data_IF_430935609084
#
_entry.id   IF_430935609084
#
_cell.length_a   1.000
_cell.length_b   1.000
_cell.length_c   1.000
_cell.angle_alpha   90.00
_cell.angle_beta   90.00
_cell.angle_gamma   90.00
#
_symmetry.space_group_name_H-M   'P 1'
#
loop_
_entity.id
_entity.type
_entity.pdbx_description
1 polymer ?
#
# COMPACT_ATOMS: atom_id res chain seq x y z
N UNK A 1 -5.16 29.34 -1.92
CA UNK A 1 -5.77 28.66 -0.71
C UNK A 1 -5.87 27.33 -0.71
N UNK A 2 -4.82 26.88 -0.12
CA UNK A 2 -4.42 25.70 -0.01
C UNK A 2 -5.94 24.73 0.93
N UNK A 3 -7.13 24.14 0.62
CA UNK A 3 -8.19 23.78 1.01
C UNK A 3 -7.08 22.94 2.66
N UNK A 4 -7.35 22.75 3.77
CA UNK A 4 -6.47 22.03 4.92
C UNK A 4 -7.11 20.76 4.40
N UNK A 5 -5.63 20.22 4.24
CA UNK A 5 -5.41 18.40 4.14
C UNK A 5 -6.60 17.71 4.92
N UNK A 6 -7.42 16.95 4.47
CA UNK A 6 -8.55 16.43 5.53
C UNK A 6 -7.64 15.47 6.87
N UNK A 7 -7.53 15.95 8.02
CA UNK A 7 -7.04 14.94 8.99
C UNK A 7 -7.83 13.61 9.51
N UNK A 8 -7.37 12.37 9.19
CA UNK A 8 -8.57 11.32 9.50
C UNK A 8 -7.63 9.92 9.58
N UNK A 9 -7.90 9.27 9.95
CA UNK A 9 -7.44 7.41 9.38
C UNK A 9 -7.59 7.36 8.30
N UNK A 10 -6.83 5.95 8.09
CA UNK A 10 -7.02 6.24 6.19
C UNK A 10 -8.22 5.56 5.83
N UNK A 11 -8.68 4.78 6.70
CA UNK A 11 -10.05 4.10 6.12
C UNK A 11 -11.07 5.87 6.33
N UNK A 12 -11.20 6.63 7.13
CA UNK A 12 -11.62 8.19 7.18
C UNK A 12 -11.68 8.67 6.16
N UNK A 13 -10.11 8.96 5.16
CA UNK A 13 -10.20 9.48 4.13
C UNK A 13 -10.70 9.40 2.54
N UNK A 14 -10.73 7.32 2.83
CA UNK A 14 -11.61 6.93 2.08
C UNK A 14 -12.59 6.98 1.96
N UNK A 15 -13.37 6.98 2.78
CA UNK A 15 -15.11 7.28 3.44
C UNK A 15 -15.40 8.90 3.11
N UNK A 16 -14.73 9.38 3.10
CA UNK A 16 -14.37 10.87 2.98
C UNK A 16 -14.14 11.09 1.31
N UNK A 17 -13.74 10.67 0.63
CA UNK A 17 -13.23 10.57 -1.19
C UNK A 17 -14.79 9.87 -1.59
N UNK A 18 -15.27 9.01 -1.01
CA UNK A 18 -16.24 8.05 -1.61
C UNK A 18 -17.53 8.64 -1.42
N UNK A 19 -18.00 9.96 -0.77
CA UNK A 19 -18.46 10.75 -0.42
C UNK A 19 -18.69 11.72 -2.22
N UNK A 20 -17.43 12.50 -2.63
CA UNK A 20 -17.06 12.98 -3.53
C UNK A 20 -17.45 12.23 -4.68
N UNK A 21 -16.87 10.85 -5.01
CA UNK A 21 -16.71 10.41 -6.47
C UNK A 21 -17.42 8.76 -5.88
N UNK A 22 -18.66 8.90 -5.60
CA UNK A 22 -19.29 7.56 -4.99
C UNK A 22 -19.26 6.52 -6.68
N UNK A 23 -19.97 7.07 -7.88
CA UNK A 23 -19.94 6.26 -9.08
C UNK A 23 -18.81 5.90 -9.69
N UNK A 24 -17.46 6.66 -8.78
CA UNK A 24 -16.50 6.24 -9.67
C UNK A 24 -15.78 4.91 -9.44
N UNK A 25 -15.13 4.28 -10.58
CA UNK A 25 -14.62 2.69 -9.83
C UNK A 25 -13.03 2.91 -8.95
N UNK A 26 -13.43 2.57 -7.98
CA UNK A 26 -12.61 2.43 -6.77
C UNK A 26 -11.45 1.14 -7.09
N UNK A 27 -12.13 0.49 -6.58
CA UNK A 27 -11.04 -1.33 -6.87
C UNK A 27 -11.81 -1.90 -8.48
N UNK A 28 -10.64 -2.70 -8.78
CA UNK A 28 -10.94 -3.64 -10.08
C UNK A 28 -9.74 -4.95 -9.70
N UNK A 29 -10.26 -6.31 -10.49
CA UNK A 29 -9.60 -7.51 -10.40
C UNK A 29 -10.11 -7.78 -12.24
N UNK A 30 -9.87 -9.55 -11.79
CA UNK A 30 -10.53 -10.00 -12.87
C UNK A 30 -11.93 -10.68 -13.01
N UNK A 31 -12.45 -10.46 -11.57
CA UNK A 31 -14.07 -11.15 -11.56
C UNK A 31 -14.52 -9.48 -11.47
N UNK A 32 -14.39 -8.19 -11.79
CA UNK A 32 -15.17 -7.31 -12.13
C UNK A 32 -14.55 -5.66 -11.55
N UNK A 33 -15.16 -4.96 -11.44
CA UNK A 33 -15.35 -3.25 -10.79
C UNK A 33 -16.27 -3.33 -9.59
N UNK A 34 -15.64 -2.86 -8.84
CA UNK A 34 -16.02 -1.92 -7.40
C UNK A 34 -16.33 -0.47 -7.67
N UNK A 35 -17.56 -0.07 -7.75
CA UNK A 35 -17.29 1.42 -7.69
C UNK A 35 -17.23 2.18 -5.97
N UNK A 36 -17.12 3.11 -5.47
CA UNK A 36 -16.27 4.12 -4.63
C UNK A 36 -17.72 3.71 -3.98
N UNK A 37 -19.38 3.87 -3.63
CA UNK A 37 -20.15 3.17 -3.23
C UNK A 37 -20.29 1.79 -3.14
N UNK A 38 -20.20 1.12 -3.75
CA UNK A 38 -19.92 -0.44 -3.67
C UNK A 38 -18.89 -0.71 -2.55
N UNK A 39 -18.04 -0.35 -2.70
CA UNK A 39 -16.65 -0.65 -1.77
C UNK A 39 -17.25 -0.17 -0.20
N UNK A 40 -17.10 1.11 -0.56
CA UNK A 40 -17.72 1.34 1.42
C UNK A 40 -19.16 0.52 1.82
N UNK A 41 -20.23 0.28 0.76
CA UNK A 41 -21.35 -0.34 1.15
C UNK A 41 -20.80 -1.66 1.90
N UNK A 42 -20.22 -2.19 1.21
CA UNK A 42 -19.60 -3.85 1.66
C UNK A 42 -18.69 -3.52 2.64
N UNK A 43 -17.70 -2.61 2.88
CA UNK A 43 -16.59 -2.63 4.05
C UNK A 43 -17.53 -1.93 5.37
N UNK A 44 -18.37 -1.95 5.19
CA UNK A 44 -19.57 -1.32 6.59
C UNK A 44 -20.20 -1.99 6.61
N UNK A 45 -21.07 -3.12 5.76
CA UNK A 45 -21.43 -4.18 6.25
C UNK A 45 -20.74 -5.60 6.86
N UNK A 46 -19.20 -5.52 6.38
CA UNK A 46 -19.11 -6.52 7.04
C UNK A 46 -17.86 -5.92 7.98
N UNK A 47 -17.73 -4.82 8.50
CA UNK A 47 -17.40 -4.23 9.91
C UNK A 47 -18.14 -4.21 10.69
N UNK A 48 -19.55 -4.18 10.69
CA UNK A 48 -20.47 -4.41 11.74
C UNK A 48 -20.20 -6.11 12.11
N UNK A 49 -20.53 -6.34 11.33
CA UNK A 49 -20.18 -7.90 11.00
C UNK A 49 -19.05 -8.43 12.39
N UNK A 50 -17.80 -7.88 11.86
CA UNK A 50 -16.60 -8.00 12.44
C UNK A 50 -16.58 -7.80 14.19
N UNK A 51 -17.25 -6.77 14.09
CA UNK A 51 -17.51 -5.73 15.46
C UNK A 51 -18.50 -6.44 16.05
N UNK A 52 -19.40 -7.15 15.74
CA UNK A 52 -20.37 -8.51 16.42
C UNK A 52 -19.74 -9.67 16.80
N UNK A 53 -18.55 -9.74 16.13
CA UNK A 53 -17.33 -10.90 16.21
C UNK A 53 -16.45 -10.71 16.94
N UNK A 54 -16.09 -9.51 17.63
CA UNK A 54 -15.22 -8.80 18.69
C UNK A 54 -14.00 -8.40 17.87
N UNK A 55 -13.69 -8.06 16.68
CA UNK A 55 -13.22 -6.76 16.36
C UNK A 55 -13.08 -5.44 17.11
N UNK A 56 -12.14 -4.84 17.08
CA UNK A 56 -12.22 -3.17 17.85
C UNK A 56 -10.55 -2.86 17.99
N UNK A 57 -11.16 -1.97 18.78
CA UNK A 57 -9.91 -0.73 19.07
C UNK A 57 -8.69 -2.08 19.68
N UNK A 58 -7.39 -1.82 19.35
CA UNK A 58 -5.96 -2.70 19.95
C UNK A 58 -6.51 -4.02 19.49
N UNK A 59 -7.17 -4.38 19.26
CA UNK A 59 -7.23 -5.73 18.68
C UNK A 59 -6.86 -6.22 17.30
N UNK A 60 -6.49 -7.04 16.89
CA UNK A 60 -5.66 -7.54 15.27
C UNK A 60 -6.80 -8.74 14.78
N UNK A 61 -6.96 -8.45 12.99
CA UNK A 61 -7.89 -9.29 12.52
C UNK A 61 -7.23 -9.62 11.68
N UNK A 62 -6.44 -11.36 11.57
CA UNK A 62 -5.75 -11.82 10.35
C UNK A 62 -6.65 -12.00 9.02
N UNK A 63 -6.31 -11.36 7.92
CA UNK A 63 -6.72 -11.67 6.74
C UNK A 63 -5.85 -12.83 6.01
N UNK A 64 -6.45 -13.87 5.60
CA UNK A 64 -5.75 -15.13 5.25
C UNK A 64 -6.75 -15.12 3.58
N UNK A 65 -6.94 -14.29 2.76
CA UNK A 65 -7.40 -13.90 1.75
C UNK A 65 -6.99 -13.91 0.65
N UNK A 66 -7.22 -14.61 -0.69
CA UNK A 66 -6.28 -14.22 -1.76
C UNK A 66 -6.66 -13.24 -2.49
N UNK A 67 -5.08 -12.74 -2.89
CA UNK A 67 -5.47 -11.27 -3.79
C UNK A 67 -6.79 -11.05 -4.66
N UNK A 68 -7.86 -9.57 -4.44
CA UNK A 68 -9.02 -9.80 -5.26
C UNK A 68 -9.43 -8.05 -4.39
N UNK A 69 -10.14 -7.56 -5.09
CA UNK A 69 -11.32 -6.22 -4.79
C UNK A 69 -11.96 -6.93 -3.10
N UNK A 70 -12.10 -8.08 -3.06
CA UNK A 70 -12.81 -8.25 -1.75
C UNK A 70 -11.65 -8.44 -0.70
N UNK A 71 -10.47 -8.40 -1.06
CA UNK A 71 -9.80 -8.58 0.09
C UNK A 71 -9.29 -6.79 0.49
N UNK A 72 -9.13 -5.97 -0.24
CA UNK A 72 -9.74 -4.64 -0.76
C UNK A 72 -10.78 -3.74 0.52
N UNK A 73 -12.25 -4.79 0.54
CA UNK A 73 -13.23 -4.85 1.33
C UNK A 73 -12.80 -5.26 2.63
N UNK A 74 -12.12 -6.66 2.95
CA UNK A 74 -11.62 -6.80 4.38
C UNK A 74 -11.07 -5.77 4.91
N UNK A 75 -9.73 -5.31 4.18
CA UNK A 75 -8.69 -4.69 4.68
C UNK A 75 -9.53 -2.96 5.54
N UNK A 76 -10.44 -2.53 4.75
CA UNK A 76 -11.23 -2.02 5.00
C UNK A 76 -12.46 -1.67 5.95
N UNK A 77 -13.11 -2.91 5.83
CA UNK A 77 -13.85 -3.31 6.92
C UNK A 77 -13.25 -3.50 7.92
N UNK A 78 -11.85 -3.61 8.44
CA UNK A 78 -10.78 -4.35 9.86
C UNK A 78 -10.93 -2.96 10.07
N UNK A 79 -10.07 -2.15 9.31
CA UNK A 79 -9.69 -0.69 9.53
C UNK A 79 -11.01 0.19 10.64
N UNK A 80 -12.16 -0.06 9.46
CA UNK A 80 -13.38 0.92 9.83
C UNK A 80 -13.73 0.40 11.34
N UNK A 81 -13.69 -0.92 11.92
CA UNK A 81 -14.01 -1.84 13.13
C UNK A 81 -13.22 -0.88 13.84
N UNK A 82 -12.20 -0.10 13.34
CA UNK A 82 -11.35 -0.09 14.73
C UNK A 82 -10.27 -1.03 15.05
N UNK A 83 -10.17 -2.34 14.42
CA UNK A 83 -9.01 -2.85 14.79
C UNK A 83 -7.58 -2.95 13.38
N UNK A 84 -6.44 -3.49 13.74
CA UNK A 84 -5.74 -3.19 12.71
C UNK A 84 -5.67 -4.81 12.10
N UNK A 85 -5.40 -4.94 10.54
CA UNK A 85 -5.21 -5.83 9.58
C UNK A 85 -3.96 -6.29 9.63
N UNK A 86 -3.85 -7.89 9.49
CA UNK A 86 -2.65 -8.38 9.53
C UNK A 86 -2.85 -9.44 8.38
N UNK A 87 -2.27 -8.74 7.42
CA UNK A 87 -2.61 -9.64 6.29
C UNK A 87 -1.37 -10.97 6.06
N UNK A 88 -1.47 -12.38 5.79
CA UNK A 88 -1.55 -13.71 5.67
C UNK A 88 -1.45 -14.40 4.46
N UNK A 89 -0.39 -14.11 3.62
CA UNK A 89 -0.28 -14.98 2.43
C UNK A 89 -0.68 -16.55 2.45
N UNK A 90 -1.91 -17.01 2.02
CA UNK A 90 -2.57 -18.36 2.14
C UNK A 90 -1.35 -19.19 1.12
N UNK A 91 -0.28 -18.41 0.78
CA UNK A 91 0.81 -19.42 -0.11
C UNK A 91 2.01 -19.85 0.68
N UNK A 92 2.50 -18.80 2.30
CA UNK A 92 3.09 -19.23 2.90
C UNK A 92 3.00 -20.21 3.55
N UNK A 93 4.22 -21.28 4.00
CA UNK A 93 4.42 -22.67 4.45
C UNK A 93 3.52 -22.55 5.80
N UNK A 94 2.65 -23.56 5.86
CA UNK A 94 1.79 -23.64 7.00
C UNK A 94 2.31 -23.21 8.14
N UNK A 95 3.39 -23.54 8.67
CA UNK A 95 4.45 -23.49 9.93
C UNK A 95 4.85 -22.10 10.22
N UNK A 96 5.01 -21.11 8.64
CA UNK A 96 4.97 -19.60 9.33
C UNK A 96 3.79 -19.17 9.31
N UNK A 97 2.86 -19.67 8.40
CA UNK A 97 1.04 -19.38 9.35
C UNK A 97 0.56 -19.11 10.52
N UNK A 98 1.06 -20.69 11.08
CA UNK A 98 0.98 -20.92 12.61
C UNK A 98 1.84 -20.32 13.26
N UNK A 99 3.53 -19.76 12.74
CA UNK A 99 3.71 -18.99 13.64
C UNK A 99 3.29 -17.40 13.98
N UNK A 100 2.74 -16.86 12.49
CA UNK A 100 2.33 -15.75 12.83
C UNK A 100 0.97 -15.41 13.53
N UNK A 101 0.12 -16.55 13.03
CA UNK A 101 -1.28 -16.57 13.93
C UNK A 101 -0.66 -16.53 15.94
N UNK A 102 -0.30 -17.28 15.81
CA UNK A 102 0.50 -17.40 17.50
C UNK A 102 0.97 -16.18 17.90
N UNK A 103 1.59 -15.78 17.56
CA UNK A 103 2.66 -14.67 17.94
C UNK A 103 2.02 -13.18 17.59
N UNK A 104 1.06 -12.83 16.79
CA UNK A 104 -0.14 -11.70 16.67
C UNK A 104 -1.55 -11.87 17.47
N UNK A 105 -1.72 -13.18 17.86
CA UNK A 105 -2.97 -13.36 18.31
C UNK A 105 -4.39 -12.94 18.29
N UNK A 106 -4.56 -12.45 16.61
CA UNK A 106 -5.48 -12.03 16.23
C UNK A 106 -6.70 -12.52 16.93
N UNK A 107 -7.94 -11.19 17.11
CA UNK A 107 -9.21 -12.15 17.59
C UNK A 107 -10.00 -12.24 16.65
N UNK A 108 -9.75 -12.14 15.18
CA UNK A 108 -10.44 -12.84 13.85
C UNK A 108 -9.41 -13.29 13.31
N UNK A 109 -9.89 -14.80 12.42
CA UNK A 109 -9.10 -14.78 11.12
C UNK A 109 -10.15 -15.25 10.17
N UNK A 110 -10.08 -14.42 8.89
CA UNK A 110 -10.69 -14.32 8.01
C UNK A 110 -9.92 -15.48 6.41
N UNK A 111 -10.48 -16.60 6.20
CA UNK A 111 -10.07 -17.26 5.30
C UNK A 111 -11.23 -17.15 4.34
N UNK A 112 -12.09 -16.57 4.36
CA UNK A 112 -13.29 -16.06 3.07
C UNK A 112 -14.05 -14.91 3.23
N UNK A 113 -14.33 -14.19 3.06
CA UNK A 113 -14.83 -13.19 3.46
C UNK A 113 -16.98 -13.91 3.71
N UNK A 114 -17.25 -13.49 4.68
CA UNK A 114 -18.59 -13.96 5.49
C UNK A 114 -19.40 -13.19 4.56
N UNK A 115 -21.21 -13.72 4.71
CA UNK A 115 -22.20 -12.90 4.69
C UNK A 115 -22.30 -11.38 5.06
N UNK A 116 -22.18 -10.28 4.91
CA UNK A 116 -23.05 -9.43 5.91
C UNK A 116 -23.98 -8.73 5.44
N UNK A 117 -25.01 -9.32 4.37
CA UNK A 117 -25.94 -8.47 3.90
C UNK A 117 -26.85 -8.38 4.60
N UNK A 118 -27.43 -8.65 5.89
CA UNK A 118 -27.80 -8.69 6.85
C UNK A 118 -27.71 -7.45 7.62
N UNK A 119 -26.60 -6.45 7.51
CA UNK A 119 -25.68 -5.67 8.62
C UNK A 119 -26.03 -4.28 7.52
N UNK A 120 -26.10 -3.00 8.30
CA UNK A 120 -26.12 -1.89 7.92
C UNK A 120 -25.12 -1.68 7.36
N UNK A 121 -25.56 -0.32 6.38
CA UNK A 121 -24.65 -0.04 4.69
C UNK A 121 -23.79 1.35 5.21
N UNK A 122 -24.58 1.99 6.73
CA UNK A 122 -23.62 2.86 7.05
C UNK A 122 -22.54 2.86 7.75
N UNK A 123 -21.57 3.50 7.58
CA UNK A 123 -20.08 3.57 8.54
C UNK A 123 -20.80 3.24 10.11
N UNK A 124 -19.90 2.23 10.25
CA UNK A 124 -19.74 2.26 12.11
C UNK A 124 -19.45 3.32 12.90
N UNK A 125 -19.67 3.76 13.82
CA UNK A 125 -19.67 5.11 14.98
C UNK A 125 -18.61 4.54 15.53
N UNK A 126 -17.22 4.19 15.30
CA UNK A 126 -15.95 3.89 15.71
C UNK A 126 -15.15 5.07 16.04
N UNK A 127 -14.98 5.64 17.15
CA UNK A 127 -13.59 6.20 17.59
C UNK A 127 -12.49 5.65 17.31
N UNK A 128 -11.85 6.22 15.91
CA UNK A 128 -10.70 5.69 15.66
C UNK A 128 -9.56 6.81 16.54
N UNK A 129 -8.07 6.27 17.41
CA UNK A 129 -7.21 7.19 17.00
C UNK A 129 -6.47 7.02 16.35
N UNK A 130 -5.64 8.41 16.17
CA UNK A 130 -4.10 8.37 14.98
C UNK A 130 -3.05 7.29 16.05
N UNK A 131 -3.05 6.98 16.80
CA UNK A 131 -2.53 6.25 17.87
C UNK A 131 -2.61 5.00 18.03
N UNK A 132 -3.82 4.61 17.35
CA UNK A 132 -4.32 3.14 17.21
C UNK A 132 -3.47 2.49 15.94
N UNK A 133 -3.03 1.25 16.48
CA UNK A 133 -2.44 0.38 15.28
C UNK A 133 -3.71 0.23 13.98
N UNK A 134 -3.09 0.32 12.75
CA UNK A 134 -3.84 0.13 11.46
C UNK A 134 -3.50 -0.92 10.72
N UNK A 135 -1.87 -1.55 10.91
CA UNK A 135 -2.30 -2.87 10.44
C UNK A 135 -0.52 -3.46 11.22
N UNK A 136 -0.57 -4.72 10.82
CA UNK A 136 0.70 -5.65 11.49
C UNK A 136 0.70 -6.46 10.23
N UNK A 137 2.68 -6.07 10.11
CA UNK A 137 3.26 -6.49 8.66
C UNK A 137 4.50 -7.54 9.45
N UNK A 138 4.78 -8.19 8.90
CA UNK A 138 5.64 -9.70 9.50
C UNK A 138 7.10 -9.76 8.57
N UNK A 139 7.93 -8.81 9.14
CA UNK A 139 9.37 -9.05 8.16
C UNK A 139 9.81 -10.30 8.47
N UNK A 140 11.15 -10.36 8.01
CA UNK A 140 12.04 -11.88 7.96
C UNK A 140 12.61 -11.85 9.57
N UNK A 141 12.81 -10.64 10.47
CA UNK A 141 13.94 -10.42 11.35
C UNK A 141 15.36 -10.94 10.95
N UNK A 142 16.32 -9.92 11.82
CA UNK A 142 17.84 -10.34 11.73
C UNK A 142 18.38 -11.26 12.41
N UNK A 143 17.09 -12.14 13.62
CA UNK A 143 17.37 -13.25 13.98
C UNK A 143 16.68 -14.74 13.13
N UNK A 144 16.37 -14.24 12.01
CA UNK A 144 15.98 -15.50 11.22
C UNK A 144 14.32 -15.71 11.55
N UNK A 145 14.27 -15.25 12.95
CA UNK A 145 12.81 -15.53 13.14
C UNK A 145 11.86 -14.18 12.81
N UNK A 146 10.73 -14.28 12.04
CA UNK A 146 9.83 -13.45 11.88
C UNK A 146 9.44 -12.28 12.58
N UNK A 147 9.43 -11.04 12.50
CA UNK A 147 8.80 -9.84 13.31
C UNK A 147 7.67 -9.37 13.08
N UNK A 148 6.70 -8.62 13.69
CA UNK A 148 5.30 -8.39 13.38
C UNK A 148 5.71 -6.88 13.70
N UNK A 149 5.97 -6.00 12.80
CA UNK A 149 5.93 -4.53 12.80
C UNK A 149 4.53 -3.94 12.94
N UNK A 150 4.36 -3.05 13.91
CA UNK A 150 2.91 -2.51 14.31
C UNK A 150 3.28 -0.97 13.95
N UNK A 151 2.07 -0.73 12.64
CA UNK A 151 1.88 0.17 12.53
C UNK A 151 0.99 1.34 12.56
N UNK A 152 0.92 2.54 13.58
CA UNK A 152 -0.25 3.32 13.50
C UNK A 152 -1.22 3.99 12.55
N UNK A 153 -2.21 4.50 12.72
CA UNK A 153 -3.01 5.31 11.94
C UNK A 153 -2.35 6.53 11.66
N UNK A 154 -1.38 6.98 12.55
CA UNK A 154 -0.79 8.35 12.07
C UNK A 154 0.12 8.12 11.10
N UNK A 155 1.25 7.26 11.08
CA UNK A 155 1.95 7.28 10.40
C UNK A 155 1.57 6.67 8.85
N UNK A 156 0.26 5.77 8.70
CA UNK A 156 -0.25 5.40 7.72
C UNK A 156 -0.78 6.28 6.80
N UNK A 157 -1.45 7.40 7.50
CA UNK A 157 -2.52 8.77 6.93
C UNK A 157 -1.25 9.76 6.71
N UNK A 158 -0.28 9.68 7.27
CA UNK A 158 0.61 11.18 6.73
C UNK A 158 1.50 10.42 5.34
N UNK A 159 1.75 8.88 5.29
CA UNK A 159 2.32 8.60 4.10
C UNK A 159 1.04 8.55 2.99
N UNK A 160 -0.01 8.71 3.30
CA UNK A 160 -1.42 8.41 1.79
C UNK A 160 -1.10 9.82 1.38
N UNK A 161 -1.44 10.78 3.07
CA UNK A 161 -1.42 12.29 2.44
C UNK A 161 -0.47 12.74 1.92
N UNK A 162 0.78 12.25 2.08
CA UNK A 162 2.23 12.79 1.15
C UNK A 162 1.68 11.93 -0.05
N UNK A 163 1.91 10.90 -0.30
CA UNK A 163 1.73 10.67 -2.15
C UNK A 163 0.77 11.16 -2.63
N UNK A 164 -0.62 11.18 -1.79
CA UNK A 164 -1.77 11.77 -2.77
C UNK A 164 -1.51 13.68 -2.96
N UNK A 165 -0.37 14.43 -2.29
CA UNK A 165 -0.19 15.17 -2.41
C UNK A 165 1.18 15.41 -3.39
N UNK A 166 2.02 14.61 -3.21
CA UNK A 166 3.01 14.58 -4.60
C UNK A 166 3.51 14.12 -5.73
N UNK A 167 2.38 12.47 -5.71
CA UNK A 167 1.80 12.44 -7.04
C UNK A 167 0.45 13.61 -7.71
N UNK A 168 -0.14 13.51 -6.77
CA UNK A 168 -1.70 14.43 -7.04
C UNK A 168 -2.64 13.34 -7.90
N UNK A 169 -3.69 13.63 -7.76
CA UNK A 169 -4.87 12.93 -8.54
C UNK A 169 -4.67 12.42 -10.21
N UNK A 170 -4.08 13.04 -10.55
CA UNK A 170 -3.85 12.68 -12.15
C UNK A 170 -3.02 11.30 -12.44
N UNK A 171 -2.08 11.17 -11.68
CA UNK A 171 -0.94 10.25 -11.57
C UNK A 171 -1.27 8.93 -10.58
N UNK A 172 -2.13 9.60 -10.12
CA UNK A 172 -2.75 8.18 -9.02
C UNK A 172 -4.37 8.08 -9.50
N UNK A 173 -4.60 8.06 -10.99
CA UNK A 173 -5.93 7.62 -11.63
C UNK A 173 -6.11 6.23 -11.49
N UNK A 174 -5.27 5.91 -11.84
CA UNK A 174 -5.00 4.51 -12.35
C UNK A 174 -4.24 3.81 -11.64
N UNK A 175 -3.66 3.27 -10.02
CA UNK A 175 -2.76 2.84 -9.77
C UNK A 175 -2.85 0.85 -10.27
N UNK A 176 -1.74 0.25 -10.32
CA UNK A 176 -1.60 -1.29 -10.26
C UNK A 176 -1.28 -1.39 -9.10
N UNK A 177 -2.00 -2.28 -8.47
CA UNK A 177 -1.87 -2.99 -7.18
C UNK A 177 -1.62 -4.51 -7.63
N UNK A 178 -0.01 -4.69 -7.47
CA UNK A 178 0.92 -5.58 -8.03
C UNK A 178 1.64 -6.57 -6.51
N UNK A 179 2.00 -5.48 -5.55
CA UNK A 179 2.85 -6.00 -4.48
C UNK A 179 1.87 -6.93 -3.35
N UNK A 180 2.66 -7.79 -2.83
CA UNK A 180 1.72 -9.19 -1.65
C UNK A 180 1.30 -8.11 -0.36
N UNK A 181 0.19 -8.22 -0.28
CA UNK A 181 -0.36 -7.65 1.16
C UNK A 181 0.42 -7.92 1.79
N UNK A 182 1.11 -8.93 2.18
CA UNK A 182 2.32 -9.20 2.67
C UNK A 182 3.61 -8.12 3.65
N UNK A 183 3.28 -7.33 2.25
CA UNK A 183 4.58 -6.02 2.02
C UNK A 183 3.75 -4.81 1.64
N UNK A 184 4.65 -3.87 2.80
CA UNK A 184 4.01 -2.42 3.42
C UNK A 184 3.90 -1.79 1.96
N UNK A 185 4.74 -1.77 0.96
CA UNK A 185 4.27 -1.31 -0.44
C UNK A 185 2.47 -1.19 -0.85
N UNK A 186 2.12 -2.40 -0.92
CA UNK A 186 0.60 -2.49 -0.87
C UNK A 186 0.06 -1.56 -0.04
N UNK A 187 0.31 -0.83 0.98
CA UNK A 187 -0.31 0.05 1.62
C UNK A 187 -0.80 1.40 1.04
N UNK A 188 0.83 1.85 -0.03
CA UNK A 188 0.93 2.69 -0.82
C UNK A 188 -0.17 2.57 -2.27
N UNK A 189 0.14 1.47 -2.29
CA UNK A 189 -0.49 0.99 -4.02
C UNK A 189 -2.34 1.17 -3.83
N UNK A 190 -2.95 0.32 -2.44
CA UNK A 190 -4.03 0.60 -2.34
C UNK A 190 -4.45 1.93 -1.99
N UNK A 191 -3.98 2.75 -0.92
CA UNK A 191 -4.71 3.73 -0.33
C UNK A 191 -4.44 5.08 -0.73
N UNK A 192 -3.06 5.61 -1.42
CA UNK A 192 -2.81 6.36 -1.65
C UNK A 192 -3.98 6.69 -3.32
N UNK A 193 -4.30 5.93 -4.46
CA UNK A 193 -5.19 6.09 -5.33
C UNK A 193 -6.65 6.49 -4.50
N UNK A 194 -7.00 5.37 -3.51
CA UNK A 194 -8.52 5.21 -2.87
C UNK A 194 -8.33 7.04 -2.14
N UNK A 195 -7.42 7.74 -1.69
CA UNK A 195 -8.37 8.96 -1.22
C UNK A 195 -7.88 10.00 -2.29
N UNK A 196 -7.54 9.69 -3.19
CA UNK A 196 -7.53 10.92 -4.34
C UNK A 196 -9.02 10.75 -5.74
N UNK A 197 -9.86 9.41 -5.34
CA UNK A 197 -10.38 9.02 -6.58
C UNK A 197 -10.57 8.44 -7.50
N UNK A 198 -9.32 7.97 -7.51
CA UNK A 198 -8.57 7.14 -8.39
C UNK A 198 -8.47 5.44 -8.14
N UNK A 199 -8.19 4.40 -9.27
CA UNK A 199 -9.07 2.69 -9.57
C UNK A 199 -7.00 2.93 -9.08
N UNK A 200 -7.97 1.14 -8.30
CA UNK A 200 -6.64 0.24 -7.59
C UNK A 200 -7.04 -0.59 -8.64
N UNK A 201 -6.00 -1.42 -9.32
CA UNK A 201 -6.27 -2.54 -10.29
C UNK A 201 -5.36 -3.82 -9.32
N UNK A 202 -5.91 -4.54 -9.16
CA UNK A 202 -5.56 -5.53 -7.67
C UNK A 202 -5.24 -6.41 -9.01
N UNK A 203 -3.65 -7.04 -9.27
CA UNK A 203 -3.46 -7.81 -10.14
C UNK A 203 -2.47 -9.15 -9.16
N UNK A 204 -2.25 -10.42 -9.57
CA UNK A 204 -1.69 -11.66 -9.09
C UNK A 204 -0.27 -10.97 -8.19
N UNK A 205 0.70 -10.74 -9.32
CA UNK A 205 1.69 -10.10 -9.04
C UNK A 205 2.21 -8.76 -10.46
N UNK A 206 3.16 -8.61 -10.38
CA UNK A 206 3.52 -7.30 -11.30
C UNK A 206 3.24 -8.09 -12.74
N UNK A 207 4.58 -9.69 -12.87
CA UNK A 207 4.71 -10.28 -14.07
C UNK A 207 3.49 -10.70 -14.46
N UNK A 208 2.19 -11.18 -13.74
CA UNK A 208 0.49 -11.13 -14.11
C UNK A 208 0.53 -10.22 -15.33
N UNK A 209 1.09 -8.95 -15.36
CA UNK A 209 1.45 -7.96 -16.90
C UNK A 209 1.73 -8.46 -18.16
N UNK A 210 2.89 -9.16 -17.72
CA UNK A 210 3.46 -9.90 -19.30
C UNK A 210 3.13 -11.08 -20.19
N UNK A 211 1.76 -11.15 -19.41
CA UNK A 211 0.92 -11.95 -20.63
C UNK A 211 -0.08 -11.49 -21.29
N UNK A 212 -0.45 -9.59 -20.68
CA UNK A 212 -1.28 -9.26 -21.65
C UNK A 212 -0.37 -8.35 -22.87
N UNK A 213 -1.29 -8.01 -23.61
CA UNK A 213 -0.88 -7.51 -25.43
C UNK A 213 -0.37 -5.82 -24.45
N UNK A 214 -1.10 -5.46 -24.14
CA UNK A 214 -0.72 -3.35 -23.20
C UNK A 214 -1.71 -3.82 -22.10
N UNK A 215 -1.24 -2.61 -21.05
CA UNK A 215 -1.73 -2.11 -20.15
C UNK A 215 -1.12 -0.74 -20.03
N UNK A 216 -2.21 0.02 -19.66
CA UNK A 216 -2.47 1.45 -20.26
C UNK A 216 -2.97 2.21 -18.39
N UNK A 217 -2.41 2.61 -17.63
CA UNK A 217 -2.38 3.13 -16.28
C UNK A 217 -1.61 4.36 -16.30
N UNK A 218 -1.93 5.06 -14.83
CA UNK A 218 -1.07 5.70 -14.27
C UNK A 218 -0.23 5.62 -13.79
N UNK A 219 0.20 4.51 -13.03
CA UNK A 219 1.10 4.33 -11.82
C UNK A 219 1.36 2.58 -11.88
N UNK A 220 2.66 2.13 -12.17
CA UNK A 220 2.91 1.42 -11.18
C UNK A 220 4.29 1.30 -10.85
N UNK A 221 4.29 0.34 -9.70
CA UNK A 221 5.34 0.07 -8.68
C UNK A 221 5.85 -1.11 -8.85
N UNK A 222 7.19 -1.02 -8.36
CA UNK A 222 8.07 -2.59 -8.13
C UNK A 222 9.05 -2.45 -7.38
N UNK A 223 9.91 -3.66 -7.71
CA UNK A 223 11.44 -3.29 -7.15
C UNK A 223 12.17 -3.09 -8.51
N UNK A 224 13.27 -2.66 -9.01
CA UNK A 224 13.97 -2.80 -9.80
C UNK A 224 14.30 -4.09 -10.98
N UNK A 225 14.39 -5.06 -10.27
CA UNK A 225 14.75 -6.45 -10.75
C UNK A 225 13.39 -6.89 -11.52
N UNK A 226 12.14 -6.57 -10.89
CA UNK A 226 10.88 -7.29 -11.03
C UNK A 226 10.26 -6.21 -11.93
N UNK A 227 10.56 -5.06 -12.15
CA UNK A 227 10.15 -4.19 -13.35
C UNK A 227 11.25 -4.47 -14.51
N UNK A 228 12.47 -4.09 -14.38
CA UNK A 228 13.17 -4.77 -15.26
C UNK A 228 13.04 -5.61 -16.11
N UNK A 229 12.93 -7.11 -15.53
CA UNK A 229 12.16 -8.15 -16.16
C UNK A 229 10.62 -8.10 -16.72
N UNK A 230 9.63 -7.25 -16.31
CA UNK A 230 8.56 -7.40 -16.91
C UNK A 230 8.79 -6.04 -18.30
N UNK A 231 9.69 -5.46 -18.25
CA UNK A 231 9.64 -4.52 -19.44
C UNK A 231 10.59 -4.91 -20.40
N UNK A 232 11.88 -5.99 -20.20
CA UNK A 232 12.72 -6.39 -21.16
C UNK A 232 12.07 -7.54 -21.42
N UNK A 233 11.57 -8.18 -20.80
CA UNK A 233 11.18 -9.93 -20.96
C UNK A 233 9.61 -9.81 -21.28
N UNK A 234 8.74 -8.89 -20.60
CA UNK A 234 7.52 -9.14 -21.08
C UNK A 234 6.87 -8.76 -22.50
N UNK A 235 6.08 -9.10 -23.26
CA UNK A 235 5.08 -8.36 -24.32
C UNK A 235 4.42 -7.87 -24.19
N UNK A 236 4.09 -7.19 -23.22
CA UNK A 236 3.33 -6.41 -22.73
C UNK A 236 4.27 -4.60 -22.88
N UNK A 237 3.02 -4.17 -23.82
CA UNK A 237 3.48 -2.38 -23.63
C UNK A 237 3.37 -2.22 -22.98
N UNK A 238 3.31 -1.09 -21.94
CA UNK A 238 3.31 -0.30 -20.53
C UNK A 238 3.23 1.26 -20.85
N UNK A 239 1.97 1.37 -20.64
CA UNK A 239 1.90 3.09 -20.50
C UNK A 239 1.03 3.84 -19.25
N UNK A 240 2.07 4.01 -18.62
CA UNK A 240 2.45 4.82 -17.45
C UNK A 240 2.63 6.39 -17.32
N UNK A 241 1.96 7.28 -16.43
CA UNK A 241 2.92 8.20 -15.98
C UNK A 241 3.45 8.37 -14.94
N UNK A 242 3.67 7.38 -14.03
CA UNK A 242 4.49 7.11 -12.89
C UNK A 242 5.40 5.98 -12.91
N UNK A 243 6.60 5.52 -13.04
CA UNK A 243 6.86 4.30 -12.42
C UNK A 243 7.78 4.52 -11.12
N UNK A 244 7.33 3.71 -9.86
CA UNK A 244 7.50 4.12 -8.77
C UNK A 244 8.69 2.48 -8.06
N UNK A 245 9.57 3.15 -8.15
CA UNK A 245 11.07 1.84 -7.66
C UNK A 245 11.07 1.70 -5.93
N UNK A 246 11.29 0.68 -5.42
CA UNK A 246 11.11 0.79 -3.97
C UNK A 246 12.00 -0.55 -3.71
N UNK A 247 12.81 -0.86 -2.50
CA UNK A 247 13.47 -2.39 -2.16
C UNK A 247 14.54 -2.96 -2.45
N UNK A 248 15.27 -2.24 -3.96
CA UNK A 248 16.09 -2.33 -3.99
C UNK A 248 16.65 -1.13 -4.53
N UNK A 249 18.14 -1.18 -5.11
CA UNK A 249 18.95 -0.07 -5.90
C UNK A 249 18.42 0.37 -7.18
N UNK A 250 18.09 1.35 -7.47
CA UNK A 250 17.89 2.23 -8.41
C UNK A 250 19.28 1.73 -9.38
N UNK A 251 19.57 1.54 -9.81
CA UNK A 251 20.43 1.93 -10.71
C UNK A 251 20.80 2.59 -12.22
N UNK A 252 21.89 3.42 -12.93
CA UNK A 252 21.76 3.89 -13.85
C UNK A 252 21.28 2.91 -15.05
N UNK A 253 21.16 1.58 -15.24
CA UNK A 253 20.88 0.87 -15.99
C UNK A 253 19.18 0.36 -15.86
N UNK A 254 19.09 0.41 -14.52
CA UNK A 254 17.52 0.36 -13.91
C UNK A 254 16.72 1.22 -15.03
N UNK A 255 17.06 2.44 -14.49
CA UNK A 255 16.62 4.26 -14.97
C UNK A 255 16.76 3.92 -16.56
N UNK A 256 17.51 4.23 -16.99
CA UNK A 256 17.49 3.69 -18.66
C UNK A 256 16.50 2.92 -19.31
N UNK A 257 16.59 1.62 -18.97
CA UNK A 257 15.30 0.79 -19.28
C UNK A 257 13.95 1.25 -18.88
N UNK A 258 13.48 1.45 -17.68
CA UNK A 258 12.51 2.51 -17.58
C UNK A 258 12.31 3.39 -18.45
N UNK A 259 12.73 4.44 -18.59
CA UNK A 259 13.07 5.49 -19.67
C UNK A 259 12.69 5.01 -21.35
N UNK A 260 13.04 4.05 -21.72
CA UNK A 260 13.08 3.69 -22.51
C UNK A 260 11.75 2.62 -22.63
N UNK A 261 11.32 1.65 -22.16
CA UNK A 261 10.34 0.89 -22.09
C UNK A 261 8.58 1.54 -22.14
N UNK A 262 9.00 3.10 -20.99
CA UNK A 262 7.94 3.72 -20.72
C UNK A 262 8.26 5.17 -20.98
N UNK A 263 7.92 5.56 -22.25
CA UNK A 263 8.33 6.86 -22.44
C UNK A 263 7.66 7.64 -22.18
N UNK A 264 8.10 8.97 -21.61
CA UNK A 264 7.50 10.00 -20.86
C UNK A 264 6.75 9.92 -19.12
N UNK A 265 6.74 8.68 -19.01
CA UNK A 265 6.79 8.56 -17.26
C UNK A 265 7.92 9.68 -16.46
N UNK A 266 7.31 9.86 -15.49
CA UNK A 266 8.07 9.95 -14.49
C UNK A 266 8.80 8.83 -13.53
N UNK A 267 9.90 8.17 -13.21
CA UNK A 267 10.22 7.85 -12.51
C UNK A 267 10.66 8.58 -10.89
N UNK A 268 10.15 7.77 -10.13
CA UNK A 268 10.27 7.74 -8.33
C UNK A 268 11.27 6.96 -7.69
N UNK A 269 12.31 7.19 -7.10
CA UNK A 269 13.19 6.22 -6.23
C UNK A 269 12.39 6.54 -5.15
N UNK A 270 11.47 5.30 -4.19
CA UNK A 270 11.37 5.62 -2.91
C UNK A 270 12.08 4.49 -2.00
N UNK A 271 12.29 4.74 -0.66
CA UNK A 271 13.26 4.14 0.34
C UNK A 271 12.67 4.02 1.74
N UNK A 272 12.59 3.11 2.34
CA UNK A 272 12.17 3.08 3.73
C UNK A 272 12.11 1.90 4.22
N UNK A 273 12.08 1.22 5.10
CA UNK A 273 12.29 -0.06 5.94
C UNK A 273 10.84 -0.41 6.45
N UNK A 274 10.42 -1.10 6.42
CA UNK A 274 8.62 -1.55 7.04
C UNK A 274 8.45 -0.98 8.67
N UNK A 275 9.65 -0.53 9.64
CA UNK A 275 9.46 -0.32 10.66
C UNK A 275 9.49 1.33 10.53
N UNK A 276 9.92 2.24 9.51
CA UNK A 276 9.53 3.64 8.84
C UNK A 276 8.23 3.96 8.02
N UNK A 277 7.27 2.97 8.01
CA UNK A 277 5.96 3.20 7.39
C UNK A 277 6.12 3.36 5.90
N UNK A 278 6.62 2.10 5.12
CA UNK A 278 6.77 1.96 3.64
C UNK A 278 8.18 3.29 3.06
N UNK A 279 7.76 4.29 3.11
CA UNK A 279 8.78 5.41 2.32
C UNK A 279 9.23 6.74 3.48
N UNK A 280 10.12 6.96 3.52
CA UNK A 280 11.27 7.48 4.59
C UNK A 280 11.58 8.62 3.77
N UNK A 281 12.14 8.41 2.61
CA UNK A 281 13.30 9.05 1.72
C UNK A 281 12.47 9.02 0.04
N UNK A 282 12.47 9.96 -0.31
CA UNK A 282 12.04 10.06 -2.23
C UNK A 282 13.08 11.24 -2.71
N UNK A 283 13.29 10.12 -4.18
CA UNK A 283 14.07 10.91 -5.02
C UNK A 283 12.88 10.84 -6.14
N UNK A 284 13.22 11.99 -7.02
CA UNK A 284 11.58 11.67 -8.41
C UNK A 284 13.04 12.41 -9.26
N UNK A 285 12.74 11.90 -10.12
CA UNK A 285 13.07 11.59 -11.72
C UNK A 285 13.33 13.19 -12.60
N UNK A 286 14.29 13.97 -12.77
CA UNK A 286 14.19 15.36 -13.56
C UNK A 286 14.84 15.29 -14.61
N UNK A 287 14.06 16.55 -15.80
CA UNK A 287 14.96 16.31 -17.16
C UNK A 287 16.58 16.52 -16.95
N UNK A 288 16.86 15.74 -17.90
CA UNK A 288 18.56 16.05 -17.44
C UNK A 288 19.53 14.94 -16.63
N UNK A 289 18.79 14.31 -15.76
CA UNK A 289 19.70 13.71 -14.63
C UNK A 289 20.11 12.31 -15.33
N UNK A 290 21.30 12.01 -14.85
CA UNK A 290 22.39 10.79 -15.58
C UNK A 290 23.13 10.52 -13.96
N UNK A 291 23.44 9.50 -14.45
CA UNK A 291 23.77 8.50 -13.16
C UNK A 291 23.09 7.30 -12.32
N UNK A 292 23.63 7.36 -10.93
CA UNK A 292 22.40 6.18 -10.47
C UNK A 292 21.69 6.91 -9.49
N UNK A 293 20.28 6.88 -9.63
CA UNK A 293 19.06 7.63 -8.73
C UNK A 293 19.88 7.19 -7.36
N UNK A 294 19.53 8.79 -6.16
CA UNK A 294 20.17 8.76 -4.93
C UNK A 294 18.15 7.74 -4.69
N UNK A 295 18.33 7.78 -2.85
CA UNK A 295 17.27 7.41 -2.24
C UNK A 295 16.84 8.56 -2.27
N UNK A 296 17.19 9.84 -2.40
CA UNK A 296 16.37 10.97 -2.23
C UNK A 296 16.51 11.76 -0.60
N UNK A 297 15.71 12.81 -0.63
CA UNK A 297 15.33 13.22 0.32
C UNK A 297 14.37 12.69 1.78
N UNK A 298 14.05 13.04 2.38
CA UNK A 298 13.11 12.72 3.73
C UNK A 298 11.64 13.21 2.96
N UNK A 299 10.96 12.22 3.69
CA UNK A 299 9.77 12.82 3.19
C UNK A 299 9.40 13.55 4.39
N UNK A 300 7.96 14.78 3.87
CA UNK A 300 7.43 15.25 5.54
C UNK A 300 7.14 14.44 6.62
N UNK A 301 7.71 14.96 8.10
CA UNK A 301 7.09 14.42 8.89
C UNK A 301 8.68 13.14 9.59
N UNK A 302 9.46 13.04 8.33
CA UNK A 302 10.29 12.24 8.40
C UNK A 302 11.92 12.67 8.94
N UNK A 303 12.75 12.88 9.86
CA UNK A 303 14.22 13.05 9.54
C UNK A 303 15.34 11.72 9.78
N UNK A 304 15.94 12.10 8.67
CA UNK A 304 17.02 10.96 8.28
C UNK A 304 18.25 11.68 9.03
N UNK A 305 19.22 10.40 9.12
CA UNK A 305 20.37 11.05 9.68
C UNK A 305 21.09 10.01 9.41
N UNK A 306 22.81 10.23 8.58
CA UNK A 306 23.85 10.05 8.45
C UNK A 306 24.55 9.86 9.35
N UNK A 307 24.72 8.45 10.47
CA UNK A 307 26.13 9.05 11.46
C UNK A 307 27.27 8.07 11.74
N UNK A 308 27.71 8.30 11.88
CA UNK A 308 29.05 6.91 12.34
C UNK A 308 28.86 6.49 13.16
N UNK A 309 30.04 5.62 13.83
CA UNK A 309 30.37 4.05 14.83
C UNK A 309 30.08 5.02 16.68
N UNK A 310 30.02 6.04 16.36
CA UNK A 310 29.73 7.38 17.65
C UNK A 310 28.76 7.37 17.46
N UNK A 311 27.92 7.74 17.03
CA UNK A 311 26.52 8.25 16.73
C UNK A 311 26.37 10.02 16.31
N UNK A 312 27.48 10.14 16.08
CA UNK A 312 28.20 11.19 15.85
C UNK A 312 27.44 11.61 13.63
N UNK A 313 27.02 12.81 13.31
CA UNK A 313 26.68 12.96 12.00
C UNK A 313 27.79 12.96 11.39
N UNK A 314 27.51 12.01 9.92
CA UNK A 314 29.09 11.60 9.63
C UNK A 314 28.28 11.80 7.92
N UNK A 315 29.74 12.09 7.25
CA UNK A 315 29.01 11.87 5.52
C UNK A 315 28.73 10.68 5.16
N UNK A 316 30.00 9.78 5.57
CA UNK A 316 29.15 8.38 5.51
C UNK A 316 29.16 7.73 6.38
N UNK A 317 28.29 6.50 6.65
CA UNK A 317 27.65 6.02 8.38
C UNK A 317 26.59 5.06 8.09
N UNK A 318 25.68 4.62 8.64
CA UNK A 318 24.26 4.19 9.27
C UNK A 318 23.36 5.14 8.95
N UNK A 319 22.91 4.61 8.26
CA UNK A 319 21.39 5.76 8.18
C UNK A 319 20.15 5.22 9.44
N UNK A 320 20.37 6.63 9.26
CA UNK A 320 18.80 6.19 10.88
C UNK A 320 17.64 7.31 10.93
#
# INVERSE_FOLDING_TARGET
MTEGAAVGAVHELVELQSVRTPDGVAVSDAAGELSYRELERRANRLAHLLIERGAGRGRVVALCLPRSAELIVAVLAVLKSGAAYLPVDPAYPAERVEFMLADADPALVLRELPEADAYPESSPRVAVSMRDPAYVIYTSGSTGRPKGVVVEHGSAAELVTWAAGHFGPERLAHVLASTSMSFDVSVFETFAPLVCGGRVEVVGDLLALAERAEWHGTLISGVPSALEQLLTHGRTRISAAVVVTAGEALTAHHLATIRAAVPGCVVANLYGPTEATVYATAWQDAPGFTGAPPIGAPVPGVTARVLDAALAPAREGELY
#
